data_IF_074681028544
#
_entry.id   IF_074681028544
#
_cell.length_a   1.000
_cell.length_b   1.000
_cell.length_c   1.000
_cell.angle_alpha   90.00
_cell.angle_beta   90.00
_cell.angle_gamma   90.00
#
_symmetry.space_group_name_H-M   'P 1'
#
loop_
_entity.id
_entity.type
_entity.pdbx_description
1 polymer ?
#
# COMPACT_ATOMS: atom_id res chain seq x y z
N UNK A 1 1.83 17.23 49.91
CA UNK A 1 2.67 17.97 48.83
C UNK A 1 3.84 17.29 49.54
N UNK A 2 4.64 15.98 48.60
CA UNK A 2 5.49 15.51 48.45
C UNK A 2 6.42 15.66 47.86
N UNK A 3 7.46 16.18 47.19
CA UNK A 3 8.28 16.78 45.90
C UNK A 3 8.59 15.45 45.08
N UNK A 4 8.13 16.11 43.75
CA UNK A 4 8.51 15.15 42.32
C UNK A 4 9.75 15.89 41.86
N UNK A 5 10.95 15.27 42.79
CA UNK A 5 12.12 15.36 42.09
C UNK A 5 11.94 13.87 41.27
N UNK A 6 12.01 14.10 39.58
CA UNK A 6 12.44 13.42 38.71
C UNK A 6 13.38 13.64 38.11
N UNK A 7 14.60 13.03 38.16
CA UNK A 7 15.82 13.90 37.35
C UNK A 7 16.16 14.31 36.12
N UNK A 8 16.55 15.37 35.84
CA UNK A 8 16.79 15.71 34.72
C UNK A 8 17.79 14.86 33.64
N UNK A 9 17.48 14.00 33.34
CA UNK A 9 18.15 13.14 31.86
C UNK A 9 17.23 12.59 31.07
N UNK A 10 16.21 12.75 31.15
CA UNK A 10 15.44 12.16 30.48
C UNK A 10 14.82 13.16 29.25
N UNK A 11 15.72 14.26 29.26
CA UNK A 11 15.70 14.75 27.68
C UNK A 11 15.10 14.34 26.50
N UNK A 12 14.12 14.30 26.42
CA UNK A 12 13.21 13.47 25.27
C UNK A 12 13.52 13.28 23.93
N UNK A 13 14.38 12.53 23.90
CA UNK A 13 14.68 12.31 22.48
C UNK A 13 13.51 11.59 21.84
N UNK A 14 12.50 12.31 21.49
CA UNK A 14 11.50 11.34 20.69
C UNK A 14 11.62 11.26 19.49
N UNK A 15 12.16 9.75 19.72
CA UNK A 15 12.10 8.87 18.58
C UNK A 15 11.40 8.45 17.88
N UNK A 16 11.27 8.55 16.45
CA UNK A 16 9.84 8.52 16.17
C UNK A 16 9.26 6.65 16.35
N UNK A 17 9.90 6.01 17.41
CA UNK A 17 9.50 4.69 17.53
C UNK A 17 8.75 4.85 18.61
N UNK A 18 9.19 6.15 19.67
CA UNK A 18 7.88 6.10 20.54
C UNK A 18 6.78 6.48 20.17
N UNK A 19 6.38 7.33 19.06
CA UNK A 19 5.07 8.28 18.74
C UNK A 19 4.39 6.87 17.89
N UNK A 20 5.60 5.53 17.34
CA UNK A 20 4.55 4.68 16.88
C UNK A 20 4.35 3.50 17.85
N UNK A 21 4.75 3.56 18.78
CA UNK A 21 4.46 2.62 20.27
C UNK A 21 3.04 3.45 20.92
N UNK A 22 3.32 4.71 20.92
CA UNK A 22 1.79 5.48 21.56
C UNK A 22 0.33 5.25 20.35
N UNK A 23 1.03 5.49 19.40
CA UNK A 23 -0.09 5.88 18.19
C UNK A 23 -0.76 3.87 18.45
N UNK A 24 0.13 2.99 18.39
CA UNK A 24 -0.55 1.61 18.32
C UNK A 24 -1.24 1.49 19.86
N UNK A 25 -0.75 2.12 20.42
CA UNK A 25 -1.02 1.84 22.04
C UNK A 25 -3.03 2.01 22.28
N UNK A 26 -3.11 3.62 21.51
CA UNK A 26 -4.49 4.31 21.33
C UNK A 26 -5.44 3.69 20.21
N UNK A 27 -4.59 3.04 19.79
CA UNK A 27 -5.75 2.08 18.71
C UNK A 27 -5.88 0.89 18.51
N UNK A 28 -5.70 0.62 19.74
CA UNK A 28 -5.97 -0.77 20.04
C UNK A 28 -7.18 -1.29 20.72
N UNK A 29 -7.94 -0.24 20.67
CA UNK A 29 -8.97 -0.07 20.78
C UNK A 29 -10.11 -0.58 19.91
N UNK A 30 -9.43 -0.18 19.01
CA UNK A 30 -10.69 -0.52 17.45
C UNK A 30 -10.15 -2.03 16.79
N UNK A 31 -8.84 -2.83 16.98
CA UNK A 31 -8.47 -3.90 16.75
C UNK A 31 -8.07 -4.89 17.48
N UNK A 32 -8.60 -4.49 19.04
CA UNK A 32 -8.47 -5.74 19.96
C UNK A 32 -7.37 -6.23 20.12
N UNK A 33 -7.05 -6.41 21.42
CA UNK A 33 -5.43 -6.93 22.08
C UNK A 33 -4.47 -8.18 20.89
N UNK A 34 -5.42 -9.31 20.24
CA UNK A 34 -5.27 -9.93 19.22
C UNK A 34 -4.66 -9.37 17.68
N UNK A 35 -5.34 -8.58 17.44
CA UNK A 35 -5.39 -7.88 15.88
C UNK A 35 -3.44 -6.77 16.06
N UNK A 36 -3.06 -6.79 17.93
CA UNK A 36 -2.23 -5.45 18.12
C UNK A 36 -0.91 -6.26 18.03
N UNK A 37 -0.58 -7.58 18.13
CA UNK A 37 0.80 -8.32 17.41
C UNK A 37 1.25 -7.73 16.13
N UNK A 38 0.24 -7.63 15.22
CA UNK A 38 0.76 -7.96 13.73
C UNK A 38 0.89 -6.24 13.19
N UNK A 39 0.23 -5.16 14.08
CA UNK A 39 0.13 -3.61 13.89
C UNK A 39 1.66 -3.29 14.32
N UNK A 40 2.08 -4.19 15.33
CA UNK A 40 2.88 -3.32 16.61
C UNK A 40 4.33 -3.75 15.54
N UNK A 41 4.15 -5.01 14.57
CA UNK A 41 5.55 -5.63 14.40
C UNK A 41 5.32 -4.57 13.14
N UNK A 42 4.63 -4.26 12.66
CA UNK A 42 4.49 -3.72 11.35
C UNK A 42 5.02 -2.04 11.10
N UNK A 43 4.65 -1.59 12.33
CA UNK A 43 5.09 -0.13 13.03
C UNK A 43 6.36 -0.06 13.48
N UNK A 44 6.45 -0.91 14.04
CA UNK A 44 8.08 -1.03 14.87
C UNK A 44 9.01 -1.18 13.45
N UNK A 45 8.98 -1.45 12.21
CA UNK A 45 9.77 -1.65 11.24
C UNK A 45 9.54 -0.19 10.67
N UNK A 46 8.74 -0.02 10.55
CA UNK A 46 8.59 1.56 9.43
C UNK A 46 9.65 2.67 9.43
N UNK A 47 10.47 2.86 11.25
CA UNK A 47 11.25 3.67 10.62
C UNK A 47 13.05 3.37 10.66
N UNK A 48 12.64 1.74 10.24
CA UNK A 48 14.13 0.98 9.85
C UNK A 48 13.68 0.84 8.49
N UNK A 49 12.38 0.68 7.49
CA UNK A 49 12.12 0.91 6.51
C UNK A 49 12.37 2.11 5.68
N UNK A 50 12.02 3.03 6.52
CA UNK A 50 12.66 4.62 5.79
C UNK A 50 13.81 5.13 5.50
N UNK A 51 14.46 4.56 6.84
CA UNK A 51 16.17 4.64 6.91
C UNK A 51 16.44 4.10 5.24
N UNK A 52 16.18 2.68 5.18
CA UNK A 52 16.62 2.32 4.11
C UNK A 52 16.47 2.60 3.23
N UNK A 53 15.02 2.28 2.51
CA UNK A 53 14.73 2.65 1.42
C UNK A 53 13.88 4.11 1.14
N UNK A 54 13.73 4.55 1.93
CA UNK A 54 13.14 6.01 1.45
C UNK A 54 11.92 6.17 1.91
N UNK A 55 11.42 7.11 1.66
CA UNK A 55 9.55 7.06 1.95
C UNK A 55 9.07 5.63 1.84
N UNK A 56 7.85 5.54 2.61
CA UNK A 56 7.29 4.29 2.59
C UNK A 56 6.20 4.24 1.57
N UNK A 57 5.81 5.63 1.15
CA UNK A 57 4.73 5.86 0.17
C UNK A 57 5.27 5.76 -1.24
N UNK A 58 6.64 5.75 -1.59
CA UNK A 58 7.18 5.31 -2.52
C UNK A 58 7.42 4.13 -3.04
N UNK A 59 7.16 3.26 -2.28
CA UNK A 59 7.18 1.87 -2.23
C UNK A 59 5.66 1.36 -1.83
N UNK A 60 4.64 2.04 -2.20
CA UNK A 60 2.95 1.57 -2.00
C UNK A 60 2.50 0.81 -3.07
N UNK A 61 2.10 -0.29 -3.45
CA UNK A 61 1.26 -1.25 -4.15
C UNK A 61 0.23 -0.48 -4.43
N UNK A 62 -0.13 0.22 -4.16
CA UNK A 62 -1.39 0.91 -4.54
C UNK A 62 -1.51 1.01 -5.81
N UNK A 63 -0.84 1.49 -7.02
CA UNK A 63 -0.70 1.92 -8.14
C UNK A 63 -1.37 0.50 -8.45
N UNK A 64 -0.34 -0.90 -8.24
CA UNK A 64 -0.60 -2.08 -8.88
C UNK A 64 -2.01 -2.52 -8.34
N UNK A 65 -2.31 -2.26 -7.33
CA UNK A 65 -4.15 -2.63 -6.70
C UNK A 65 -5.50 -1.96 -7.89
N UNK A 66 -4.99 -0.62 -8.43
CA UNK A 66 -6.22 -0.46 -9.32
C UNK A 66 -5.98 -1.19 -10.85
N UNK A 67 -4.55 -1.39 -11.23
CA UNK A 67 -4.48 -2.15 -12.47
C UNK A 67 -5.18 -3.47 -11.93
N UNK A 68 -4.79 -4.35 -11.12
CA UNK A 68 -5.10 -5.44 -10.80
C UNK A 68 -6.46 -5.20 -10.56
N UNK A 69 -7.51 -4.76 -10.17
CA UNK A 69 -9.01 -4.54 -10.26
C UNK A 69 -9.30 -4.62 -11.91
N UNK A 70 -8.64 -3.57 -12.69
CA UNK A 70 -9.14 -3.32 -14.07
C UNK A 70 -8.91 -4.91 -14.62
N UNK A 71 -7.91 -5.31 -13.92
CA UNK A 71 -7.39 -7.04 -14.89
C UNK A 71 -8.63 -8.11 -14.09
N UNK A 72 -9.25 -8.12 -12.75
CA UNK A 72 -9.94 -8.93 -12.64
C UNK A 72 -11.53 -8.51 -13.33
N UNK A 73 -11.74 -6.99 -13.76
CA UNK A 73 -13.19 -6.57 -14.50
C UNK A 73 -13.38 -7.34 -15.90
N UNK A 74 -12.13 -7.25 -16.76
CA UNK A 74 -11.89 -8.40 -17.71
C UNK A 74 -12.45 -9.65 -17.43
N UNK A 75 -12.75 -10.17 -16.23
CA UNK A 75 -13.29 -11.69 -15.95
C UNK A 75 -14.68 -11.71 -15.78
N UNK A 76 -15.49 -12.08 -16.69
CA UNK A 76 -17.14 -11.54 -16.50
C UNK A 76 -17.48 -13.26 -16.25
N UNK A 77 -16.88 -14.45 -16.49
CA UNK A 77 -17.46 -15.38 -16.25
C UNK A 77 -16.41 -16.10 -15.18
N UNK A 78 -17.56 -17.13 -14.70
CA UNK A 78 -16.57 -17.62 -13.29
C UNK A 78 -15.65 -19.07 -14.42
N UNK A 79 -15.90 -19.70 -15.38
CA UNK A 79 -15.02 -20.51 -15.72
C UNK A 79 -13.95 -20.24 -16.54
N UNK A 80 -12.67 -20.89 -16.81
CA UNK A 80 -12.09 -19.85 -17.22
C UNK A 80 -11.30 -19.07 -17.16
N UNK A 81 -11.00 -18.00 -16.14
CA UNK A 81 -10.86 -16.59 -15.74
C UNK A 81 -9.59 -16.21 -16.55
N UNK A 82 -8.63 -17.01 -16.15
CA UNK A 82 -7.32 -16.48 -16.79
C UNK A 82 -7.40 -16.51 -18.34
N UNK A 83 -7.55 -17.21 -19.32
CA UNK A 83 -8.21 -17.64 -20.43
C UNK A 83 -9.17 -15.72 -21.12
N UNK A 84 -9.77 -15.98 -20.09
CA UNK A 84 -10.99 -14.62 -20.94
C UNK A 84 -10.00 -13.44 -20.48
N UNK A 85 -9.16 -13.22 -19.29
CA UNK A 85 -8.88 -11.99 -19.04
C UNK A 85 -7.56 -11.83 -19.93
N UNK A 86 -6.66 -13.04 -20.20
CA UNK A 86 -5.79 -13.49 -21.40
C UNK A 86 -5.99 -12.41 -22.59
N UNK A 87 -7.82 -13.00 -23.32
CA UNK A 87 -7.82 -12.60 -24.70
C UNK A 87 -8.76 -11.63 -24.42
N UNK A 88 -9.05 -10.80 -23.29
CA UNK A 88 -9.96 -9.71 -23.51
C UNK A 88 -8.58 -8.30 -23.41
N UNK A 89 -7.28 -8.73 -22.99
CA UNK A 89 -6.65 -7.81 -22.83
C UNK A 89 -5.53 -7.58 -23.94
N UNK A 90 -5.14 -9.16 -24.78
CA UNK A 90 -4.89 -8.96 -25.74
C UNK A 90 -5.73 -7.98 -27.04
N UNK A 91 -6.95 -8.22 -26.93
CA UNK A 91 -7.80 -7.46 -27.45
C UNK A 91 -7.70 -6.01 -27.63
N UNK A 92 -8.08 -5.68 -26.12
CA UNK A 92 -7.81 -4.49 -25.80
C UNK A 92 -6.71 -3.66 -26.07
N UNK A 93 -5.21 -4.23 -26.80
CA UNK A 93 -3.96 -4.16 -26.52
C UNK A 93 -3.76 -3.99 -28.21
N UNK A 94 -4.64 -4.40 -28.83
CA UNK A 94 -4.29 -4.60 -30.01
C UNK A 94 -5.44 -3.81 -31.05
N UNK A 95 -6.56 -3.21 -30.72
CA UNK A 95 -7.61 -2.69 -30.47
C UNK A 95 -7.16 -1.06 -31.60
N UNK A 96 -6.66 -0.43 -30.53
CA UNK A 96 -5.59 1.03 -31.20
C UNK A 96 -4.80 0.93 -32.59
N UNK A 97 -4.42 0.18 -32.74
CA UNK A 97 -2.95 -0.86 -33.78
C UNK A 97 -3.83 -0.85 -34.81
N UNK A 98 -4.97 -1.12 -34.18
CA UNK A 98 -6.01 -1.90 -35.37
C UNK A 98 -7.00 -0.67 -36.25
N UNK A 99 -7.35 0.14 -35.10
CA UNK A 99 -8.19 1.66 -35.76
C UNK A 99 -6.88 2.05 -36.43
N UNK A 100 -5.70 2.57 -35.99
CA UNK A 100 -4.72 3.45 -36.97
C UNK A 100 -4.79 2.66 -37.62
N UNK A 101 -4.91 1.12 -38.15
CA UNK A 101 -4.32 0.82 -39.69
C UNK A 101 -5.54 0.79 -40.62
N UNK A 102 -6.61 0.58 -40.16
CA UNK A 102 -7.80 0.54 -40.65
C UNK A 102 -8.28 1.95 -41.20
N UNK A 103 -8.01 3.51 -40.40
CA UNK A 103 -9.15 4.65 -40.27
C UNK A 103 -7.46 5.71 -41.06
N UNK A 104 -6.23 5.49 -41.09
CA UNK A 104 -4.88 5.80 -41.24
C UNK A 104 -4.78 7.19 -40.58
N UNK A 105 -5.21 7.04 -39.06
CA UNK A 105 -5.10 8.13 -38.56
C UNK A 105 -4.06 7.95 -37.27
N UNK A 106 -3.20 8.32 -37.14
CA UNK A 106 -2.21 8.70 -36.08
C UNK A 106 -2.68 8.98 -34.88
N UNK A 107 -3.08 8.02 -34.15
CA UNK A 107 -3.72 8.19 -32.69
C UNK A 107 -2.15 7.83 -32.13
N UNK A 108 -1.61 9.07 -31.53
CA UNK A 108 -0.25 8.96 -30.70
C UNK A 108 -1.09 8.24 -29.13
N UNK A 109 -0.73 7.14 -28.62
CA UNK A 109 -1.20 6.59 -27.08
C UNK A 109 0.33 7.53 -26.43
#
# INVERSE_FOLDING_TARGET
MSDRQIQPAHVLCFTGDTFLWWYSVFYQKHFGEKGMVYNFHLLSHIKTSVVNYGPVWSHSAYPYEGENRYILQLAKNHTCVALEIANKFTAYQSLPKLISSVLGLSIEV
#
